data_IF_792885420268
#
_entry.id   IF_792885420268
#
_cell.length_a   1.000
_cell.length_b   1.000
_cell.length_c   1.000
_cell.angle_alpha   90.00
_cell.angle_beta   90.00
_cell.angle_gamma   90.00
#
_symmetry.space_group_name_H-M   'P 1'
#
loop_
_entity.id
_entity.type
_entity.pdbx_description
1 polymer ?
#
# COMPACT_ATOMS: atom_id res chain seq x y z
N UNK A 1 -6.66 5.13 16.04
CA UNK A 1 -5.70 4.18 15.03
C UNK A 1 -5.24 5.40 14.19
N UNK A 2 -4.19 5.68 13.85
CA UNK A 2 -3.87 6.87 12.75
C UNK A 2 -4.14 5.69 11.24
N UNK A 3 -3.92 6.42 10.25
CA UNK A 3 -4.06 6.00 8.77
C UNK A 3 -3.56 6.76 7.96
N UNK A 4 -2.68 6.85 7.43
CA UNK A 4 -2.19 7.68 5.96
C UNK A 4 -2.23 7.09 4.83
N UNK A 5 -3.27 7.78 3.85
CA UNK A 5 -3.24 7.40 2.56
C UNK A 5 -1.99 7.80 1.43
N UNK A 6 -1.28 7.07 0.85
CA UNK A 6 -0.34 7.29 -0.33
C UNK A 6 -0.91 6.93 -1.85
N UNK A 7 -0.21 7.10 -2.22
CA UNK A 7 -0.85 7.27 -3.93
C UNK A 7 -0.12 7.32 -4.60
N UNK A 8 0.69 6.31 -5.77
CA UNK A 8 1.81 6.44 -6.69
C UNK A 8 0.98 5.23 -8.36
N UNK A 9 1.87 5.25 -9.07
CA UNK A 9 1.35 5.19 -10.40
C UNK A 9 2.46 3.83 -11.07
N UNK A 10 3.50 3.91 -9.96
CA UNK A 10 4.05 2.38 -10.14
C UNK A 10 4.71 1.96 -8.82
N UNK A 11 5.12 0.85 -8.67
CA UNK A 11 6.04 0.84 -7.46
C UNK A 11 7.09 1.23 -6.82
N UNK A 12 7.82 2.09 -7.88
CA UNK A 12 8.71 3.18 -7.50
C UNK A 12 7.93 4.19 -6.82
N UNK A 13 7.42 4.89 -6.94
CA UNK A 13 6.25 6.02 -6.84
C UNK A 13 5.59 5.88 -5.24
N UNK A 14 5.33 4.65 -5.12
CA UNK A 14 4.63 3.74 -3.97
C UNK A 14 5.62 3.55 -2.57
N UNK A 15 7.14 3.05 -3.09
CA UNK A 15 7.93 2.81 -2.69
C UNK A 15 8.38 4.39 -2.14
N UNK A 16 8.71 5.42 -2.57
CA UNK A 16 8.79 6.62 -2.16
C UNK A 16 7.56 7.52 -1.65
N UNK A 17 6.49 6.97 -1.87
CA UNK A 17 5.60 7.45 -1.43
C UNK A 17 5.54 6.95 0.74
N UNK A 18 5.43 6.24 0.63
CA UNK A 18 5.52 5.19 2.16
C UNK A 18 6.70 5.52 2.84
N UNK A 19 8.02 5.93 2.27
CA UNK A 19 9.10 6.29 3.01
C UNK A 19 9.08 7.75 3.33
N UNK A 20 8.52 8.73 2.31
CA UNK A 20 7.58 10.18 3.07
C UNK A 20 7.23 10.61 4.19
N UNK A 21 5.72 8.88 4.33
CA UNK A 21 4.81 9.18 5.09
C UNK A 21 5.43 8.57 6.53
N UNK A 22 6.01 7.70 6.31
CA UNK A 22 7.00 7.32 7.65
C UNK A 22 8.10 8.04 8.41
N UNK A 23 7.73 8.67 9.60
CA UNK A 23 8.10 8.82 10.79
C UNK A 23 8.47 8.64 12.11
N UNK A 24 9.19 9.34 12.87
CA UNK A 24 9.47 9.03 14.18
C UNK A 24 7.91 8.50 14.97
N UNK A 25 7.04 9.41 14.57
CA UNK A 25 5.10 9.70 15.25
C UNK A 25 4.73 8.71 14.28
N UNK A 26 4.74 7.83 12.99
CA UNK A 26 4.04 7.11 12.38
C UNK A 26 4.98 5.81 11.54
N UNK A 27 4.80 4.69 12.26
CA UNK A 27 4.58 3.27 11.94
C UNK A 27 3.73 2.62 11.20
N UNK A 28 3.47 2.28 9.90
CA UNK A 28 2.60 1.78 10.01
C UNK A 28 2.77 0.09 10.42
N UNK A 29 1.54 -0.87 10.70
CA UNK A 29 1.71 -2.34 11.16
C UNK A 29 0.48 -2.95 10.20
N UNK A 30 0.49 -2.45 9.32
CA UNK A 30 -0.74 -3.17 8.39
C UNK A 30 -1.06 -2.04 7.54
N UNK A 31 -1.08 -2.72 6.54
CA UNK A 31 -1.90 -1.99 4.65
C UNK A 31 -2.47 -2.79 4.25
N UNK A 32 -3.63 -1.62 3.35
CA UNK A 32 -4.66 -2.14 2.81
C UNK A 32 -4.18 -1.48 1.40
N UNK A 33 -4.13 -2.39 0.25
CA UNK A 33 -3.65 -1.73 -1.01
C UNK A 33 -4.98 -2.05 -2.24
N UNK A 34 -5.33 -0.76 -2.46
CA UNK A 34 -5.56 -0.73 -3.71
C UNK A 34 -5.12 -0.41 -4.96
N UNK A 35 -4.79 -1.22 -6.00
CA UNK A 35 -4.34 -1.32 -7.01
C UNK A 35 -4.82 -1.42 -8.65
N UNK A 36 -4.71 -0.44 -9.62
CA UNK A 36 -5.23 -1.00 -10.88
C UNK A 36 -3.93 -2.54 -11.29
N UNK A 37 -5.09 -2.80 -12.34
CA UNK A 37 -4.37 -4.02 -13.64
C UNK A 37 -3.01 -3.69 -13.87
N UNK A 38 -2.80 -2.21 -13.59
CA UNK A 38 -1.84 -1.89 -14.82
C UNK A 38 -0.18 -1.86 -13.74
N UNK A 39 -0.71 -2.30 -12.25
CA UNK A 39 0.51 -2.10 -11.33
C UNK A 39 0.57 -3.76 -10.74
N UNK A 40 2.09 -4.32 -10.36
CA UNK A 40 2.43 -5.28 -9.96
C UNK A 40 2.00 -5.51 -8.83
N UNK A 41 0.90 -6.29 -8.44
CA UNK A 41 0.34 -6.47 -7.07
C UNK A 41 1.82 -6.62 -6.33
N UNK A 42 2.69 -8.07 -6.74
CA UNK A 42 3.43 -8.51 -6.19
C UNK A 42 4.95 -7.73 -5.68
N UNK A 43 5.39 -6.60 -6.64
CA UNK A 43 6.00 -5.63 -6.39
C UNK A 43 5.89 -4.70 -5.23
N UNK A 44 4.40 -4.16 -5.15
CA UNK A 44 4.08 -3.29 -4.03
C UNK A 44 4.03 -4.32 -2.84
N UNK A 45 3.26 -5.03 -2.71
CA UNK A 45 3.20 -6.25 -1.33
C UNK A 45 4.55 -6.71 -0.87
N UNK A 46 5.29 -6.70 -1.85
CA UNK A 46 6.82 -7.13 -0.97
C UNK A 46 7.56 -5.74 -1.15
N UNK A 47 7.27 -4.45 -1.85
CA UNK A 47 7.60 -3.52 -1.05
C UNK A 47 7.22 -3.24 0.58
N UNK A 48 5.91 -3.81 0.81
CA UNK A 48 5.90 -3.55 2.11
C UNK A 48 5.98 -4.37 3.06
N UNK A 49 6.30 -5.75 2.46
CA UNK A 49 6.68 -6.65 3.70
C UNK A 49 8.15 -6.70 3.86
N UNK A 50 9.51 -6.18 2.70
CA UNK A 50 10.56 -5.90 3.45
C UNK A 50 10.63 -4.76 4.13
N UNK A 51 9.76 -4.05 4.56
CA UNK A 51 9.39 -2.84 5.82
C UNK A 51 8.40 -3.60 6.65
N UNK A 52 8.38 -4.36 6.79
CA UNK A 52 7.42 -5.15 8.14
C UNK A 52 6.07 -5.40 7.81
N UNK A 53 5.73 -4.90 7.02
CA UNK A 53 4.47 -4.13 7.27
C UNK A 53 3.47 -5.32 6.18
N UNK A 54 2.75 -5.91 7.17
CA UNK A 54 1.76 -6.64 6.80
C UNK A 54 0.77 -6.35 6.20
N UNK A 55 0.21 -6.87 4.93
CA UNK A 55 -0.41 -6.67 4.01
C UNK A 55 -2.08 -7.41 4.28
N UNK A 56 -2.86 -6.70 4.54
CA UNK A 56 -4.14 -7.48 5.13
C UNK A 56 -4.91 -7.62 3.97
N UNK A 57 -4.82 -7.08 2.87
CA UNK A 57 -5.48 -7.43 1.45
C UNK A 57 -5.02 -6.48 0.49
N UNK A 58 -5.07 -6.96 -0.87
CA UNK A 58 -4.41 -6.00 -1.83
C UNK A 58 -5.70 -6.77 -2.82
N UNK A 59 -6.14 -5.68 -3.10
CA UNK A 59 -7.40 -5.35 -4.44
C UNK A 59 -6.83 -5.25 -6.16
N UNK A 60 -7.70 -5.94 -7.10
CA UNK A 60 -7.27 -5.14 -8.55
C UNK A 60 -8.38 -5.18 -8.87
N UNK A 61 -8.64 -3.53 -9.53
CA UNK A 61 -10.29 -3.72 -10.46
C UNK A 61 -11.44 -4.10 -9.57
N UNK A 62 -12.36 -2.64 -8.99
CA UNK A 62 -13.40 -2.59 -9.36
C UNK A 62 -14.97 -3.22 -8.00
N UNK A 63 -14.86 -1.89 -7.19
CA UNK A 63 -16.40 -2.17 -6.65
C UNK A 63 -16.46 -3.05 -5.20
N UNK A 64 -16.46 -2.16 -3.81
CA UNK A 64 -17.06 -2.89 -3.03
C UNK A 64 -18.64 -3.21 -4.04
N UNK A 65 -18.88 -4.48 -4.35
CA UNK A 65 -20.26 -4.55 -4.68
C UNK A 65 -20.97 -4.52 -3.12
N UNK A 66 -22.03 -3.80 -2.44
CA UNK A 66 -23.03 -3.76 -2.20
C UNK A 66 -23.60 -5.21 -2.35
N UNK A 67 -24.10 -6.01 -1.26
CA UNK A 67 -25.96 -6.65 -1.36
C UNK A 67 -26.89 -5.74 -1.03
#
# INVERSE_FOLDING_TARGET
>A
MTAKSIKGNSAEEIKAALQRSMSADFKPTLAIIFLSFKVDRKSVCKILDDEGIPVFGATTNGQFIDE
#
